data_IF_180847347749
#
_entry.id   IF_180847347749
#
_cell.length_a   1.000
_cell.length_b   1.000
_cell.length_c   1.000
_cell.angle_alpha   90.00
_cell.angle_beta   90.00
_cell.angle_gamma   90.00
#
_symmetry.space_group_name_H-M   'P 1'
#
loop_
_entity.id
_entity.type
_entity.pdbx_description
1 polymer ?
#
# COMPACT_ATOMS: atom_id res chain seq x y z
N UNK A 1 4.87 21.85 -12.28
CA UNK A 1 5.89 22.80 -11.21
C UNK A 1 6.07 21.87 -9.96
N UNK A 2 5.44 22.09 -8.99
CA UNK A 2 5.79 21.33 -7.67
C UNK A 2 4.63 20.34 -7.85
N UNK A 3 4.03 20.20 -8.83
CA UNK A 3 2.82 18.66 -8.79
C UNK A 3 4.32 17.47 -9.72
N UNK A 4 4.97 18.11 -10.53
CA UNK A 4 5.63 17.38 -11.41
C UNK A 4 6.58 16.56 -10.58
N UNK A 5 7.33 17.43 -10.05
CA UNK A 5 8.17 17.04 -8.87
C UNK A 5 8.21 16.13 -7.86
N UNK A 6 6.67 15.90 -7.54
CA UNK A 6 6.36 15.12 -6.54
C UNK A 6 5.80 13.71 -7.22
N UNK A 7 5.41 14.03 -8.37
CA UNK A 7 5.30 12.83 -9.45
C UNK A 7 6.69 11.99 -9.61
N UNK A 8 7.54 12.50 -10.34
CA UNK A 8 9.33 12.37 -11.06
C UNK A 8 9.34 11.71 -10.01
N UNK A 9 9.50 12.26 -8.29
CA UNK A 9 10.34 11.49 -7.37
C UNK A 9 9.09 9.96 -6.71
N UNK A 10 7.80 9.84 -7.02
CA UNK A 10 7.43 8.81 -6.72
C UNK A 10 7.94 7.67 -7.67
N UNK A 11 7.95 7.93 -8.77
CA UNK A 11 8.37 7.34 -10.06
C UNK A 11 9.93 7.11 -9.54
N UNK A 12 10.54 7.69 -9.10
CA UNK A 12 12.06 7.12 -8.77
C UNK A 12 11.78 5.87 -7.62
N UNK A 13 11.12 5.84 -6.88
CA UNK A 13 10.49 4.88 -5.92
C UNK A 13 9.91 4.02 -5.97
N UNK A 14 9.79 3.41 -7.78
CA UNK A 14 8.80 2.39 -8.32
C UNK A 14 7.45 2.46 -8.05
N UNK A 15 7.02 3.86 -7.96
CA UNK A 15 5.26 4.29 -8.28
C UNK A 15 4.83 4.33 -9.81
N UNK A 16 4.02 3.95 -10.05
CA UNK A 16 3.10 4.43 -11.50
C UNK A 16 2.33 5.20 -10.76
N UNK A 17 1.70 5.42 -11.87
CA UNK A 17 0.26 6.42 -12.32
C UNK A 17 -0.94 5.58 -12.40
N UNK A 18 -1.52 5.00 -11.42
CA UNK A 18 -2.67 4.22 -12.41
C UNK A 18 -3.85 4.42 -12.62
N UNK A 19 -4.59 5.56 -12.02
CA UNK A 19 -5.71 6.26 -11.94
C UNK A 19 -5.66 7.83 -11.68
N UNK A 20 -6.73 8.07 -12.35
CA UNK A 20 -7.29 9.95 -11.68
C UNK A 20 -8.66 9.69 -11.90
N UNK A 21 -9.18 10.49 -10.53
CA UNK A 21 -10.46 10.58 -10.29
C UNK A 21 -11.41 11.51 -10.90
N UNK A 22 -12.61 11.66 -10.74
CA UNK A 22 -13.16 13.25 -11.40
C UNK A 22 -12.84 14.38 -10.45
N UNK A 23 -12.30 13.97 -9.34
CA UNK A 23 -12.11 15.00 -8.25
C UNK A 23 -10.11 15.60 -8.37
N UNK A 24 -9.64 15.10 -9.74
CA UNK A 24 -8.68 15.05 -10.25
C UNK A 24 -7.28 14.34 -8.84
N UNK A 25 -8.04 13.77 -8.16
CA UNK A 25 -6.84 12.86 -7.33
C UNK A 25 -5.98 11.87 -8.58
N UNK A 26 -5.18 11.71 -7.90
CA UNK A 26 -3.76 11.07 -8.69
C UNK A 26 -3.86 9.34 -8.37
N UNK A 27 -4.24 8.91 -8.22
CA UNK A 27 -3.64 7.18 -7.28
C UNK A 27 -2.44 6.79 -8.17
N UNK A 28 -1.60 6.88 -7.20
CA UNK A 28 -0.30 6.11 -7.80
C UNK A 28 0.14 4.41 -6.99
N UNK A 29 0.63 3.38 -7.84
CA UNK A 29 0.56 2.01 -7.39
C UNK A 29 2.05 2.07 -7.41
N UNK A 30 2.72 1.00 -6.35
CA UNK A 30 3.77 0.53 -6.67
C UNK A 30 3.87 -1.30 -5.91
N UNK A 31 3.97 -2.03 -6.72
CA UNK A 31 3.78 -3.72 -6.13
C UNK A 31 5.72 -4.19 -6.12
N UNK A 32 5.76 -4.10 -4.75
CA UNK A 32 7.32 -4.37 -3.71
C UNK A 32 7.34 -6.36 -4.56
N UNK A 33 5.74 -7.26 -4.59
CA UNK A 33 5.84 -8.18 -5.05
C UNK A 33 4.99 -8.41 -5.64
N UNK A 34 4.35 -9.76 -5.98
CA UNK A 34 3.03 -9.99 -6.30
C UNK A 34 1.83 -10.15 -5.67
N UNK A 35 1.80 -10.18 -4.45
CA UNK A 35 0.23 -10.14 -3.34
C UNK A 35 0.06 -8.58 -2.60
N UNK A 36 1.54 -7.71 -2.33
CA UNK A 36 1.44 -6.42 -1.74
C UNK A 36 1.39 -5.50 -2.78
N UNK A 37 0.53 -4.40 -3.02
CA UNK A 37 -0.09 -3.09 -3.21
C UNK A 37 0.37 -1.97 -2.45
N UNK A 38 0.97 -0.66 -2.70
CA UNK A 38 1.38 0.24 -1.90
C UNK A 38 0.69 0.96 -3.00
N UNK A 39 -0.16 2.21 -2.10
CA UNK A 39 -0.95 3.40 -2.56
C UNK A 39 -0.53 4.39 -2.29
N UNK A 40 -0.01 5.66 -3.03
CA UNK A 40 -0.62 6.90 -2.75
C UNK A 40 -1.61 7.49 -3.55
N UNK A 41 -2.27 8.41 -3.02
CA UNK A 41 -3.54 9.45 -3.72
C UNK A 41 -3.15 10.67 -3.43
N UNK A 42 -2.85 11.05 -4.48
CA UNK A 42 -2.51 12.59 -4.57
C UNK A 42 -3.65 13.29 -5.13
N UNK A 43 -4.19 14.38 -3.78
CA UNK A 43 -4.80 15.29 -4.40
C UNK A 43 -4.67 17.00 -4.63
N UNK A 44 -3.66 16.68 -4.70
CA UNK A 44 -2.73 18.16 -4.66
C UNK A 44 -2.16 19.39 -3.63
N UNK A 45 -2.65 19.06 -2.80
CA UNK A 45 -2.63 19.61 -1.35
C UNK A 45 -2.17 18.71 -0.37
N UNK A 46 -2.47 17.46 -0.04
CA UNK A 46 -1.94 16.26 0.39
C UNK A 46 -2.14 14.96 -0.21
N UNK A 47 -1.00 14.41 0.31
CA UNK A 47 -1.12 12.54 0.09
C UNK A 47 -1.96 11.96 0.88
N UNK A 48 -2.46 10.40 0.27
CA UNK A 48 -3.14 9.46 1.27
C UNK A 48 -1.84 8.51 0.86
N UNK A 49 -1.62 7.99 2.08
CA UNK A 49 -0.41 6.43 1.92
C UNK A 49 -1.32 5.18 2.44
N UNK A 50 -1.60 4.00 1.87
CA UNK A 50 -2.31 3.30 1.85
C UNK A 50 -1.53 1.90 1.63
N UNK A 51 -2.26 0.62 1.75
CA UNK A 51 -1.67 -0.56 1.04
C UNK A 51 -2.62 -1.65 1.16
N UNK A 52 -2.34 -2.51 0.52
CA UNK A 52 -3.49 -3.84 0.22
C UNK A 52 -2.52 -5.16 0.21
N UNK A 53 -2.64 -5.92 0.67
CA UNK A 53 -1.82 -7.69 0.71
C UNK A 53 -2.96 -8.69 -0.10
N UNK A 54 -2.65 -9.60 -0.54
CA UNK A 54 -3.78 -10.26 -1.06
C UNK A 54 -3.51 -11.68 -0.24
N UNK A 55 -4.23 -11.51 0.48
CA UNK A 55 -4.05 -12.75 2.20
C UNK A 55 -4.56 -13.48 1.11
N UNK A 56 -5.64 -13.52 0.72
CA UNK A 56 -6.52 -14.87 -0.42
C UNK A 56 -5.88 -15.55 -0.94
N UNK A 57 -5.05 -14.93 -2.18
CA UNK A 57 -4.39 -16.01 -2.70
C UNK A 57 -2.72 -15.61 -2.17
N UNK A 58 -2.43 -14.97 -1.64
CA UNK A 58 -0.76 -15.71 -0.30
C UNK A 58 -1.66 -17.04 0.00
N UNK A 59 -2.09 -17.18 1.09
CA UNK A 59 -2.39 -18.61 1.27
C UNK A 59 -3.21 -19.80 0.60
N UNK A 60 -3.72 -19.43 -0.60
CA UNK A 60 -4.13 -20.54 -1.05
C UNK A 60 -2.68 -20.89 -2.14
N UNK A 61 -1.78 -19.89 -2.27
CA UNK A 61 -0.59 -20.15 -3.50
C UNK A 61 0.74 -21.19 -1.73
N UNK A 62 0.62 -20.75 -0.64
CA UNK A 62 1.42 -20.99 0.36
C UNK A 62 0.68 -22.93 0.91
N UNK A 63 -0.28 -23.17 0.36
CA UNK A 63 -1.17 -24.74 0.78
C UNK A 63 -2.02 -24.31 2.01
N UNK A 64 -2.19 -22.63 2.52
CA UNK A 64 -3.20 -23.08 3.46
C UNK A 64 -4.97 -22.33 3.41
N UNK A 65 -5.54 -22.83 4.21
CA UNK A 65 -7.25 -22.19 3.91
C UNK A 65 -7.15 -21.36 5.00
N UNK A 66 -8.36 -20.58 4.47
CA UNK A 66 -8.99 -19.07 5.51
C UNK A 66 -10.47 -19.33 5.32
N UNK A 67 -10.62 -19.84 7.32
CA UNK A 67 -12.04 -20.70 7.43
C UNK A 67 -12.95 -19.50 7.80
N UNK A 68 -13.46 -18.60 6.02
CA UNK A 68 -14.49 -17.59 6.18
C UNK A 68 -15.95 -18.19 5.41
N UNK A 69 -17.09 -17.84 5.49
CA UNK A 69 -18.21 -18.18 5.16
C UNK A 69 -18.62 -17.57 3.76
N UNK A 70 -17.62 -16.68 3.27
CA UNK A 70 -18.07 -15.89 2.04
C UNK A 70 -16.45 -15.92 1.53
N UNK A 71 -16.68 -16.19 0.49
CA UNK A 71 -15.12 -16.41 -0.70
C UNK A 71 -14.71 -15.23 -1.24
N UNK A 72 -15.17 -13.97 -0.71
CA UNK A 72 -14.94 -13.06 -1.79
C UNK A 72 -13.27 -12.50 -0.80
N UNK A 73 -13.25 -11.67 -1.59
CA UNK A 73 -11.66 -10.98 -1.62
C UNK A 73 -11.11 -10.77 -0.44
N UNK A 74 -10.74 -11.95 0.13
CA UNK A 74 -9.82 -11.88 1.45
C UNK A 74 -8.36 -10.75 1.21
N UNK A 75 -8.46 -9.74 1.55
CA UNK A 75 -7.49 -8.59 1.56
C UNK A 75 -7.28 -8.24 2.90
N UNK A 76 -6.19 -8.20 3.42
CA UNK A 76 -4.94 -7.25 4.38
C UNK A 76 -4.83 -5.51 3.75
N UNK A 77 -5.46 -4.32 4.83
CA UNK A 77 -5.24 -3.49 4.73
C UNK A 77 -4.80 -2.72 5.85
N UNK A 78 -4.61 -1.57 5.85
CA UNK A 78 -4.06 -0.94 6.98
C UNK A 78 -5.93 -0.34 8.06
N UNK A 79 -6.13 -0.20 9.11
CA UNK A 79 -7.43 0.01 9.51
C UNK A 79 -7.31 1.53 9.48
N UNK A 80 -6.49 2.41 9.80
CA UNK A 80 -6.73 3.68 8.84
C UNK A 80 -5.84 4.10 8.38
N UNK A 81 -5.86 4.56 6.96
CA UNK A 81 -4.65 5.08 6.03
C UNK A 81 -4.05 6.52 6.18
N UNK A 82 -2.62 6.96 6.12
CA UNK A 82 -2.10 7.82 6.21
C UNK A 82 -1.91 8.93 5.44
N UNK A 83 -2.47 9.85 6.23
CA UNK A 83 -1.97 11.23 5.13
C UNK A 83 -0.83 11.87 5.61
N UNK A 84 -0.06 12.14 4.78
CA UNK A 84 1.49 12.93 4.57
C UNK A 84 1.51 14.00 4.00
N UNK A 85 2.09 14.83 3.90
CA UNK A 85 2.57 15.79 3.26
C UNK A 85 2.94 15.60 1.63
N UNK A 86 2.49 16.26 0.74
CA UNK A 86 3.37 15.87 -0.64
C UNK A 86 4.96 15.69 -0.58
N UNK A 87 5.36 15.06 -0.18
CA UNK A 87 7.14 14.84 0.06
C UNK A 87 7.68 13.85 -0.04
N UNK A 88 8.84 13.37 -0.59
CA UNK A 88 9.08 11.84 -0.98
C UNK A 88 9.31 11.24 0.25
N UNK A 89 10.17 12.18 0.87
CA UNK A 89 10.61 11.35 2.27
C UNK A 89 10.09 10.87 3.71
N UNK A 90 8.42 11.79 3.33
CA UNK A 90 7.13 10.99 4.49
C UNK A 90 6.63 10.12 3.40
N UNK A 91 6.46 10.05 2.21
CA UNK A 91 6.18 8.63 1.27
C UNK A 91 7.83 7.32 1.78
N UNK A 92 8.75 7.47 1.81
CA UNK A 92 9.98 6.74 2.22
C UNK A 92 9.62 6.17 3.73
N UNK A 93 9.05 6.83 4.34
CA UNK A 93 8.57 7.12 5.99
C UNK A 93 7.64 5.41 6.33
N UNK A 94 6.60 6.12 5.56
CA UNK A 94 5.69 5.26 5.61
C UNK A 94 5.94 3.58 4.85
N UNK A 95 6.81 3.50 3.74
CA UNK A 95 7.24 2.51 3.25
C UNK A 95 8.25 1.79 3.91
N UNK A 96 8.97 2.15 4.74
CA UNK A 96 9.40 1.61 6.03
C UNK A 96 9.31 1.11 6.78
N UNK A 97 8.01 2.13 7.26
CA UNK A 97 7.15 1.10 8.59
C UNK A 97 6.36 0.22 8.41
N UNK A 98 5.59 0.26 6.77
CA UNK A 98 4.89 -0.58 6.32
C UNK A 98 6.02 -2.18 6.24
N UNK A 99 7.16 -2.20 5.83
CA UNK A 99 8.02 -3.34 5.41
C UNK A 99 8.79 -3.79 6.97
N UNK A 100 8.78 -3.09 8.36
CA UNK A 100 9.49 -3.23 9.49
C UNK A 100 7.18 -4.24 10.25
N UNK A 101 6.41 -3.50 9.89
CA UNK A 101 4.90 -4.00 9.96
C UNK A 101 4.86 -5.43 9.93
N UNK A 102 5.13 -5.58 8.73
CA UNK A 102 4.42 -6.79 7.88
C UNK A 102 5.48 -7.53 8.25
N UNK A 103 7.11 -6.97 8.18
CA UNK A 103 8.35 -8.17 8.61
C UNK A 103 8.50 -8.90 9.45
N UNK A 104 7.67 -8.43 10.72
CA UNK A 104 7.50 -8.72 12.08
C UNK A 104 6.36 -9.53 12.65
N UNK A 105 5.58 -9.92 11.44
CA UNK A 105 4.60 -10.77 11.62
C UNK A 105 5.05 -12.15 11.82
N UNK A 106 4.98 -12.83 13.02
CA UNK A 106 5.58 -13.91 13.33
C UNK A 106 4.54 -14.87 14.16
N UNK A 107 3.25 -15.91 13.31
CA UNK A 107 2.29 -15.98 13.48
C UNK A 107 2.69 -17.27 14.61
N UNK A 108 3.99 -17.88 14.89
CA UNK A 108 4.39 -18.20 15.82
C UNK A 108 4.34 -17.70 17.35
N UNK A 109 4.24 -16.27 17.33
CA UNK A 109 4.59 -15.52 18.90
C UNK A 109 3.53 -15.72 19.62
N UNK A 110 3.96 -16.76 20.71
CA UNK A 110 3.39 -17.12 21.65
C UNK A 110 2.03 -15.61 22.35
N UNK A 111 2.66 -14.47 21.96
CA UNK A 111 2.34 -13.09 23.02
C UNK A 111 1.38 -12.59 22.01
N UNK A 112 1.03 -13.39 20.60
CA UNK A 112 0.05 -12.64 19.96
C UNK A 112 -1.31 -12.60 20.11
#
# INVERSE_FOLDING_TARGET
MANEEFHAALVSLGFTAHQRDRRGVVQYARRPNRYLTEWVHDDGDEALFTWEFDLGEFCSNVGWQIGAAEHSFQILYPQFDVRIARDIEAVAVELQRLEQRLGALDLADPAL
#
